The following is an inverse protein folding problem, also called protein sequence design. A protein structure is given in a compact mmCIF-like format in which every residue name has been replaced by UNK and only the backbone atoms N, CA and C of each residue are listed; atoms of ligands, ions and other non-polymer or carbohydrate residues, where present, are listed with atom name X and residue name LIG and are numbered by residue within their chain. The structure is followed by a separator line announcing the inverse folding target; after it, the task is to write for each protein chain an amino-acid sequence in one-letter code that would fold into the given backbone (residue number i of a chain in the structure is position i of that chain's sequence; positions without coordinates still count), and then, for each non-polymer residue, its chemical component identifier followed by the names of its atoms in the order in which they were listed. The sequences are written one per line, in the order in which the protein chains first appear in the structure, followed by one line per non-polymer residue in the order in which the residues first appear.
data_IF_544995857184
#
_entry.id   IF_544995857184
#
_cell.length_a   1.000
_cell.length_b   1.000
_cell.length_c   1.000
_cell.angle_alpha   90.00
_cell.angle_beta   90.00
_cell.angle_gamma   90.00
#
_symmetry.space_group_name_H-M   'P 1'
#
loop_
_entity.id
_entity.type
_entity.pdbx_description
1 polymer ?
#
# COMPACT_ATOMS: atom_id res chain seq x y z
N UNK A 1 0.68 24.69 12.06
CA UNK A 1 1.07 22.94 12.17
C UNK A 1 1.65 22.19 10.65
N UNK A 2 3.13 21.68 10.53
CA UNK A 2 3.79 21.34 9.35
C UNK A 2 2.76 19.75 9.23
N UNK A 3 2.18 19.52 8.89
CA UNK A 3 1.07 18.15 8.49
C UNK A 3 2.07 17.28 7.67
N UNK A 4 2.41 16.15 8.28
CA UNK A 4 3.37 15.17 7.22
C UNK A 4 2.60 14.24 6.22
N UNK A 5 2.64 14.39 5.34
CA UNK A 5 1.68 13.68 3.66
C UNK A 5 3.00 12.22 3.46
N UNK A 6 1.87 11.31 3.42
CA UNK A 6 2.48 10.31 2.37
C UNK A 6 1.52 9.33 1.51
N UNK A 7 2.32 8.42 0.81
CA UNK A 7 1.80 7.93 -0.21
C UNK A 7 1.54 6.97 0.39
N UNK A 8 0.69 5.74 0.35
CA UNK A 8 -0.19 4.25 0.41
C UNK A 8 -0.04 3.43 -1.07
N UNK A 9 0.45 2.73 -1.54
CA UNK A 9 0.65 1.98 -2.67
C UNK A 9 -0.10 0.45 -1.85
N UNK A 10 -0.85 -0.41 -2.69
CA UNK A 10 -1.16 -1.68 -2.48
C UNK A 10 -1.61 -2.09 -3.55
N UNK A 11 -1.22 -3.57 -3.21
CA UNK A 11 -1.65 -4.58 -4.38
C UNK A 11 -2.11 -5.94 -3.84
N UNK A 12 -3.31 -6.87 -4.02
CA UNK A 12 -4.01 -8.19 -3.79
C UNK A 12 -3.00 -9.05 -4.57
N UNK A 13 -2.68 -10.37 -4.13
CA UNK A 13 -2.81 -11.40 -5.00
C UNK A 13 -3.31 -12.59 -4.92
N UNK A 14 -4.01 -13.41 -5.46
CA UNK A 14 -4.93 -14.85 -5.43
C UNK A 14 -4.48 -15.74 -6.65
N UNK A 15 -3.76 -16.99 -5.68
CA UNK A 15 -3.55 -18.55 -7.18
C UNK A 15 -5.14 -19.00 -6.24
N UNK A 16 -4.96 -19.92 -7.28
CA UNK A 16 -5.97 -20.95 -7.38
C UNK A 16 -5.64 -22.42 -6.86
N UNK A 17 -4.79 -22.83 -7.25
CA UNK A 17 -3.81 -23.89 -6.98
C UNK A 17 -2.64 -23.62 -6.51
N UNK A 18 -2.08 -23.62 -5.45
CA UNK A 18 -2.87 -24.31 -4.23
C UNK A 18 -3.88 -22.73 -3.81
N UNK A 19 -4.72 -22.96 -3.10
CA UNK A 19 -5.86 -21.71 -2.76
C UNK A 19 -5.45 -20.51 -1.89
N UNK A 20 -4.37 -19.72 -2.31
CA UNK A 20 -3.63 -18.95 -1.33
C UNK A 20 -4.01 -17.33 -2.02
N UNK A 21 -3.37 -16.75 -1.04
CA UNK A 21 -3.40 -15.37 -1.28
C UNK A 21 -2.23 -14.39 -1.02
N UNK A 22 -1.80 -12.79 -1.35
CA UNK A 22 -1.22 -12.28 -0.35
C UNK A 22 -1.44 -10.94 -0.71
N UNK A 23 -1.08 -9.86 0.07
CA UNK A 23 -1.12 -8.53 0.05
C UNK A 23 0.27 -7.74 -0.13
N UNK A 24 0.48 -6.96 -0.49
CA UNK A 24 1.58 -6.07 -0.88
C UNK A 24 1.19 -4.76 -0.40
N UNK A 25 2.28 -4.00 -0.06
CA UNK A 25 2.12 -2.67 0.44
C UNK A 25 3.38 -1.87 0.41
N UNK A 26 3.88 -0.43 0.23
CA UNK A 26 4.18 0.44 -0.02
C UNK A 26 3.79 1.69 0.71
N UNK A 27 4.96 2.10 1.68
CA UNK A 27 4.10 3.55 2.34
C UNK A 27 5.70 4.45 1.84
N UNK A 28 5.40 5.68 1.63
CA UNK A 28 6.86 6.35 1.98
C UNK A 28 5.76 7.91 1.66
N UNK A 29 6.99 8.71 2.58
CA UNK A 29 6.46 10.06 2.84
C UNK A 29 6.63 11.08 1.22
N UNK A 30 5.76 11.83 0.95
CA UNK A 30 5.64 12.76 -0.09
C UNK A 30 7.03 13.71 -0.11
N UNK A 31 7.20 14.15 0.80
CA UNK A 31 8.71 15.22 1.30
C UNK A 31 9.70 14.44 2.48
N UNK A 32 10.61 14.52 2.25
CA UNK A 32 11.31 13.98 3.50
C UNK A 32 10.78 15.21 4.46
N UNK A 33 11.11 14.50 5.88
CA UNK A 33 10.99 15.56 6.93
C UNK A 33 12.00 16.96 6.92
N UNK A 34 11.78 17.77 6.74
CA UNK A 34 12.69 18.76 6.55
C UNK A 34 13.72 19.40 8.17
N UNK A 35 13.29 18.31 9.42
CA UNK A 35 13.96 18.11 10.75
C UNK A 35 13.41 17.20 11.81
N UNK A 36 14.36 17.07 12.24
CA UNK A 36 14.58 15.93 13.57
C UNK A 36 13.30 16.09 13.99
N UNK A 37 12.89 17.14 14.07
CA UNK A 37 11.21 17.42 15.17
C UNK A 37 10.10 16.90 14.19
N UNK A 38 10.71 17.27 13.32
CA UNK A 38 9.16 16.53 12.05
C UNK A 38 9.38 15.26 11.55
N UNK A 39 10.77 14.76 11.84
CA UNK A 39 10.67 13.29 11.90
C UNK A 39 9.74 12.65 13.13
N UNK A 40 9.46 13.47 13.97
CA UNK A 40 8.46 12.65 15.29
C UNK A 40 7.00 13.21 14.85
N UNK A 41 7.01 13.76 14.05
CA UNK A 41 5.43 14.13 13.63
C UNK A 41 4.79 13.22 12.63
N UNK A 42 3.52 12.57 13.27
CA UNK A 42 2.55 11.49 12.66
C UNK A 42 2.38 12.08 11.36
N UNK A 43 2.08 11.16 10.61
CA UNK A 43 1.39 11.48 8.99
C UNK A 43 -0.13 11.73 9.63
N UNK A 44 -0.48 12.91 8.87
CA UNK A 44 -1.87 13.22 8.80
C UNK A 44 -2.91 13.28 7.45
N UNK A 45 -1.47 12.96 6.24
CA UNK A 45 -2.34 13.34 5.19
C UNK A 45 -1.95 11.82 3.94
N UNK A 46 -3.05 11.26 4.05
CA UNK A 46 -2.49 10.00 2.94
C UNK A 46 -3.09 9.73 1.97
N UNK A 47 -2.33 9.86 0.42
CA UNK A 47 -2.84 9.40 -0.80
C UNK A 47 -2.78 8.08 -0.80
N UNK A 48 -3.61 7.19 -1.20
CA UNK A 48 -3.67 5.85 -1.04
C UNK A 48 -4.02 5.60 -2.64
N UNK A 49 -3.35 4.60 -3.04
CA UNK A 49 -3.59 4.18 -4.67
C UNK A 49 -3.37 2.72 -4.67
N UNK A 50 -3.90 2.36 -6.14
CA UNK A 50 -4.21 0.71 -6.20
C UNK A 50 -5.07 0.75 -7.53
N UNK A 51 -4.40 -0.07 -8.10
CA UNK A 51 -5.35 -0.32 -8.90
C UNK A 51 -6.71 -1.35 -9.76
N UNK A 52 -7.23 -1.38 -8.17
CA UNK A 52 -8.73 -1.76 -8.12
C UNK A 52 -9.63 -0.53 -8.26
N UNK A 53 -10.01 -0.12 -9.28
CA UNK A 53 -11.48 1.02 -9.23
C UNK A 53 -12.47 0.70 -8.39
N UNK A 54 -12.56 -0.82 -8.66
CA UNK A 54 -14.26 -0.83 -7.46
C UNK A 54 -13.34 -0.52 -6.28
N UNK A 55 -12.37 -1.27 -5.71
CA UNK A 55 -12.38 -1.25 -4.08
C UNK A 55 -12.04 0.68 -4.01
N UNK A 56 -11.38 1.30 -4.61
CA UNK A 56 -11.30 3.02 -5.00
C UNK A 56 -12.58 3.48 -4.15
N UNK A 57 -13.17 2.88 -5.19
CA UNK A 57 -14.54 3.57 -4.99
C UNK A 57 -15.53 3.07 -3.97
N UNK A 58 -15.50 1.93 -3.65
CA UNK A 58 -15.68 1.53 -2.29
C UNK A 58 -15.24 1.99 -1.14
N UNK A 59 -14.07 2.52 -0.92
CA UNK A 59 -13.52 3.64 -0.05
C UNK A 59 -13.71 4.87 0.12
N UNK A 60 -14.02 5.36 -1.69
CA UNK A 60 -14.97 6.23 -1.47
C UNK A 60 -16.15 6.62 -0.75
N UNK A 61 -16.55 5.37 -0.42
CA UNK A 61 -18.10 5.71 -0.24
C UNK A 61 -18.86 5.58 -1.59
N UNK A 62 -18.33 5.16 -2.80
CA UNK A 62 -19.54 5.63 -4.00
C UNK A 62 -20.40 4.60 -3.89
N UNK A 63 -19.34 3.10 -4.17
CA UNK A 63 -20.18 2.05 -4.24
C UNK A 63 -20.02 1.00 -2.70
N UNK A 64 -21.04 0.41 -2.50
CA UNK A 64 -21.31 -0.36 -1.62
C UNK A 64 -20.49 -1.91 -1.72
N UNK A 65 -20.03 -2.75 -0.72
CA UNK A 65 -19.29 -3.72 -0.98
C UNK A 65 -20.68 -4.46 -0.43
N UNK A 66 -20.93 -5.76 -1.55
CA UNK A 66 -22.02 -6.89 -1.44
C UNK A 66 -21.44 -7.74 -0.80
N UNK A 67 -20.41 -8.31 -1.06
CA UNK A 67 -19.31 -9.80 -0.16
C UNK A 67 -19.38 -9.71 1.08
N UNK A 68 -20.03 -10.55 2.09
CA UNK A 68 -20.16 -10.59 3.41
C UNK A 68 -19.44 -10.54 3.79
N UNK A 69 -18.22 -11.70 3.22
CA UNK A 69 -17.03 -11.87 3.94
C UNK A 69 -16.59 -10.22 4.15
N UNK A 70 -16.25 -9.59 2.83
CA UNK A 70 -15.72 -8.61 2.79
C UNK A 70 -16.30 -7.62 3.37
N UNK A 71 -17.36 -7.50 3.64
CA UNK A 71 -18.17 -6.36 4.54
C UNK A 71 -17.10 -5.51 5.81
N UNK A 72 -16.45 -6.59 6.48
CA UNK A 72 -16.24 -6.70 8.01
C UNK A 72 -14.77 -6.18 7.35
N UNK A 73 -13.86 -6.38 6.83
CA UNK A 73 -12.48 -5.93 5.96
C UNK A 73 -12.45 -4.53 6.08
N UNK A 74 -13.59 -3.96 4.93
CA UNK A 74 -14.39 -2.60 4.47
C UNK A 74 -14.29 -2.02 5.88
N UNK A 75 -15.07 -2.47 7.07
CA UNK A 75 -15.36 -1.29 7.81
C UNK A 75 -14.17 -1.26 8.74
N UNK A 76 -13.54 -2.28 8.65
CA UNK A 76 -12.16 -2.12 9.58
C UNK A 76 -10.69 -1.01 9.10
N UNK A 77 -10.83 -1.39 7.75
CA UNK A 77 -9.92 -0.42 6.69
C UNK A 77 -10.69 1.39 6.88
N UNK A 78 -12.48 1.46 7.10
CA UNK A 78 -12.21 2.48 7.09
C UNK A 78 -12.35 3.38 8.36
N UNK A 79 -11.93 2.64 9.41
CA UNK A 79 -12.09 3.03 11.05
C UNK A 79 -10.53 3.10 10.75
N UNK A 80 -9.59 2.23 10.10
CA UNK A 80 -8.38 2.97 10.20
C UNK A 80 -7.58 4.26 9.25
N UNK A 81 -8.54 4.33 8.64
CA UNK A 81 -8.21 5.13 7.89
C UNK A 81 -9.10 6.25 8.20
N UNK A 82 -10.08 6.38 9.10
CA UNK A 82 -10.44 7.71 9.84
C UNK A 82 -9.33 8.25 10.93
N UNK A 83 -8.35 7.68 10.92
CA UNK A 83 -6.84 8.14 11.73
C UNK A 83 -6.41 9.57 11.26
N UNK A 84 -6.79 9.15 9.41
CA UNK A 84 -6.08 10.28 8.71
C UNK A 84 -6.95 10.98 7.24
N UNK A 85 -6.62 12.17 7.07
CA UNK A 85 -7.36 12.66 6.12
C UNK A 85 -7.11 11.95 4.67
N UNK A 86 -7.37 11.06 4.17
CA UNK A 86 -7.48 10.03 3.22
C UNK A 86 -7.55 10.61 2.06
N UNK A 87 -7.03 10.57 0.69
CA UNK A 87 -7.38 10.60 -0.93
C UNK A 87 -7.37 9.38 -1.43
N UNK A 88 -8.45 8.94 -2.35
CA UNK A 88 -8.16 7.15 -3.09
C UNK A 88 -8.10 8.19 -4.26
N UNK A 89 -7.07 7.12 -5.16
CA UNK A 89 -6.85 7.52 -6.30
C UNK A 89 -6.42 5.72 -6.74
N UNK A 90 -7.21 5.80 -8.12
CA UNK A 90 -6.88 4.58 -8.75
C UNK A 90 -5.97 5.12 -9.56
N UNK A 91 -4.69 3.87 -9.81
CA UNK A 91 -3.30 3.69 -10.10
C UNK A 91 -3.51 2.79 -11.06
N UNK A 92 -2.92 2.74 -12.87
CA UNK A 92 -3.05 2.12 -13.77
C UNK A 92 -1.98 1.03 -13.03
N UNK A 93 -2.24 -0.22 -13.55
CA UNK A 93 -1.81 -1.38 -12.83
C UNK A 93 -0.07 -1.37 -13.49
N UNK A 94 -0.21 -0.92 -14.77
CA UNK A 94 1.73 -0.87 -15.19
C UNK A 94 2.90 0.07 -14.19
N UNK A 95 1.79 0.78 -13.47
CA UNK A 95 2.37 1.39 -12.58
C UNK A 95 2.37 1.49 -11.19
N UNK A 96 2.32 0.06 -11.01
CA UNK A 96 1.97 -0.44 -9.34
C UNK A 96 2.48 -1.93 -9.27
N UNK A 97 3.95 -1.81 -10.01
CA UNK A 97 4.30 -3.35 -10.16
C UNK A 97 5.49 -3.92 -9.24
N UNK A 98 5.77 -2.25 -8.14
CA UNK A 98 6.15 -2.75 -7.10
C UNK A 98 5.57 -3.67 -6.09
N UNK A 99 4.47 -3.12 -5.67
CA UNK A 99 3.36 -3.85 -4.77
C UNK A 99 2.88 -5.05 -5.68
N UNK A 100 2.25 -5.16 -6.69
CA UNK A 100 2.21 -6.27 -7.23
C UNK A 100 2.85 -7.46 -6.97
N UNK A 101 4.11 -6.75 -6.83
CA UNK A 101 5.53 -7.98 -7.15
C UNK A 101 5.53 -8.40 -5.72
N UNK A 102 5.00 -7.35 -4.77
CA UNK A 102 5.28 -7.90 -3.21
C UNK A 102 3.54 -8.91 -2.45
N UNK A 103 2.78 -8.48 -3.44
CA UNK A 103 1.40 -8.93 -2.93
C UNK A 103 2.13 -10.74 -3.42
N UNK A 104 2.63 -11.14 -4.43
CA UNK A 104 3.09 -12.17 -4.87
C UNK A 104 4.28 -13.17 -4.20
N UNK A 105 4.90 -12.09 -3.70
CA UNK A 105 5.96 -13.30 -2.70
C UNK A 105 5.55 -13.47 -1.63
N UNK A 106 4.64 -12.71 -0.73
CA UNK A 106 3.58 -13.60 0.49
C UNK A 106 3.42 -15.06 0.25
N UNK A 107 2.30 -15.40 -0.82
CA UNK A 107 2.13 -16.55 -0.79
C UNK A 107 2.84 -17.64 -1.72
N UNK A 108 3.99 -16.82 -2.59
CA UNK A 108 4.62 -17.67 -3.27
C UNK A 108 5.66 -18.28 -2.09
N UNK A 109 6.43 -17.65 -1.45
CA UNK A 109 7.41 -17.81 -0.16
C UNK A 109 6.56 -18.47 1.19
N UNK A 110 5.36 -18.70 1.07
CA UNK A 110 4.33 -19.29 2.50
C UNK A 110 4.64 -18.09 3.35
N UNK A 111 5.26 -16.81 3.29
CA UNK A 111 5.98 -15.87 4.67
C UNK A 111 5.53 -14.52 4.76
N UNK A 112 5.36 -14.10 5.81
CA UNK A 112 4.92 -12.28 6.08
C UNK A 112 5.54 -11.48 5.89
N UNK A 113 6.73 -10.67 5.22
CA UNK A 113 7.48 -9.92 5.06
C UNK A 113 7.11 -8.30 5.93
N UNK A 114 7.96 -7.75 6.63
CA UNK A 114 7.78 -6.70 6.77
C UNK A 114 9.21 -5.61 7.20
N UNK A 115 9.17 -4.23 7.08
CA UNK A 115 10.16 -3.60 7.12
C UNK A 115 10.84 -3.55 8.64
N UNK A 116 12.08 -3.67 8.09
CA UNK A 116 13.11 -4.54 9.13
C UNK A 116 13.09 -3.47 10.63
N UNK A 117 12.22 -2.49 10.59
CA UNK A 117 12.13 -1.96 12.63
C UNK A 117 10.70 -2.53 12.65
N UNK A 118 9.73 -3.56 12.59
CA UNK A 118 8.75 -4.35 13.51
C UNK A 118 8.69 -5.24 13.93
N UNK A 119 9.61 -6.28 14.05
CA UNK A 119 10.15 -7.28 14.95
C UNK A 119 9.23 -8.08 14.86
N UNK A 120 8.11 -8.09 14.35
CA UNK A 120 6.86 -9.19 14.22
C UNK A 120 6.86 -10.37 13.00
N UNK A 121 7.82 -9.60 11.76
CA UNK A 121 8.23 -10.45 10.49
C UNK A 121 9.28 -10.42 9.99
N UNK A 122 9.33 -11.22 9.03
CA UNK A 122 10.61 -11.64 8.47
C UNK A 122 11.05 -10.81 7.75
N UNK A 123 11.91 -10.58 7.76
CA UNK A 123 13.08 -9.07 6.90
C UNK A 123 12.78 -9.65 5.46
N UNK A 124 12.44 -9.02 4.97
CA UNK A 124 12.70 -9.46 3.37
C UNK A 124 14.23 -9.52 2.17
N UNK A 125 14.20 -10.62 1.63
CA UNK A 125 15.65 -10.73 1.34
C UNK A 125 15.87 -9.82 0.60
N UNK A 126 17.73 -9.06 0.88
CA UNK A 126 18.46 -7.82 -0.05
C UNK A 126 18.05 -7.88 -1.74
N UNK A 127 17.96 -8.94 -2.16
CA UNK A 127 17.70 -9.23 -3.73
C UNK A 127 16.26 -9.12 -4.02
N UNK A 128 15.22 -9.45 -3.05
CA UNK A 128 13.68 -9.25 -3.42
C UNK A 128 13.63 -7.58 -2.83
N UNK A 129 14.26 -6.67 -1.94
CA UNK A 129 14.28 -5.43 -1.81
C UNK A 129 14.53 -4.47 -3.14
N UNK A 130 16.14 -5.00 -3.35
CA UNK A 130 16.73 -4.54 -4.22
C UNK A 130 15.70 -4.19 -6.26
N UNK A 131 14.87 -5.18 -6.22
CA UNK A 131 13.76 -5.50 -6.60
C UNK A 131 13.01 -4.97 -6.99
N UNK A 132 12.34 -4.28 -5.81
CA UNK A 132 10.91 -3.60 -5.43
C UNK A 132 11.41 -2.27 -5.18
N UNK A 133 12.70 -2.19 -5.19
CA UNK A 133 13.17 -0.81 -5.51
C UNK A 133 13.40 -0.21 -6.58
N UNK A 134 14.01 -1.20 -7.54
CA UNK A 134 13.89 -0.65 -8.88
C UNK A 134 12.43 -0.40 -9.47
N UNK A 135 11.50 -1.28 -9.02
CA UNK A 135 10.11 -1.60 -9.90
C UNK A 135 9.58 -0.19 -9.41
N UNK A 136 9.61 0.54 -7.78
CA UNK A 136 9.45 1.16 -7.39
C UNK A 136 9.77 2.21 -8.06
N UNK A 137 10.97 2.95 -8.50
CA UNK A 137 11.81 4.19 -9.39
C UNK A 137 10.74 4.37 -10.35
N UNK A 138 10.52 3.34 -11.15
CA UNK A 138 9.91 2.83 -12.67
C UNK A 138 8.23 3.25 -12.00
N UNK A 139 7.77 3.04 -11.41
CA UNK A 139 6.46 3.27 -10.92
C UNK A 139 6.10 5.12 -10.26
N UNK A 140 6.88 4.95 -9.94
CA UNK A 140 6.81 6.80 -9.28
C UNK A 140 7.48 7.76 -10.30
N UNK A 141 8.01 7.36 -11.56
CA UNK A 141 8.39 8.64 -12.40
C UNK A 141 7.31 8.87 -13.63
N UNK A 142 6.51 7.91 -13.40
CA UNK A 142 5.18 8.34 -14.20
C UNK A 142 4.24 9.21 -13.31
N UNK A 143 4.30 9.41 -11.74
CA UNK A 143 3.40 10.41 -11.49
C UNK A 143 3.61 11.66 -10.85
N UNK A 144 4.89 12.34 -12.17
CA UNK A 144 5.33 13.61 -11.79
C UNK A 144 4.96 14.17 -12.81
N UNK A 145 4.41 14.05 -13.86
CA UNK A 145 3.89 14.30 -14.98
C UNK A 145 2.53 14.86 -15.36
N UNK A 146 1.91 15.09 -14.40
CA UNK A 146 0.21 15.30 -14.53
C UNK A 146 -0.13 16.49 -13.41
#
# INVERSE_FOLDING_TARGET
MTSLAGVAYFDGAARKDPHCGGSGSLVFLTEPPQSALAQRLAVTHLTVRGDSMLLMQQMKGIYRVQEARLQKLHVQARELAACFTCTWEHHPREFNQATDHLSKLAPDDCTSYAHPDDGRHDVLPAEELLRVEELLAADVQHTTST
#
